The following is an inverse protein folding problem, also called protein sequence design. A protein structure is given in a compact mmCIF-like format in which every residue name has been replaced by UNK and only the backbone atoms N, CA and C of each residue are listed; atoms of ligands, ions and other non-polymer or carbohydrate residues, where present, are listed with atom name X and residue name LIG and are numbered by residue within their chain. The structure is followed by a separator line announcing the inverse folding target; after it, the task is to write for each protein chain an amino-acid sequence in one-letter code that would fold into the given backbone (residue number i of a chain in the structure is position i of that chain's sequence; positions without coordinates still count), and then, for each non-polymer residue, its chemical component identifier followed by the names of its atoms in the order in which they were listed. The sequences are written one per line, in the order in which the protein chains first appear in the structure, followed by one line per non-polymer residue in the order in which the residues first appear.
data_IF_248304340754
#
_entry.id   IF_248304340754
#
_cell.length_a   1.000
_cell.length_b   1.000
_cell.length_c   1.000
_cell.angle_alpha   90.00
_cell.angle_beta   90.00
_cell.angle_gamma   90.00
#
_symmetry.space_group_name_H-M   'P 1'
#
loop_
_entity.id
_entity.type
_entity.pdbx_description
1 polymer ?
#
# COMPACT_ATOMS: atom_id res chain seq x y z
N UNK A 1 22.34 -28.90 -21.52
CA UNK A 1 21.75 -30.07 -21.47
C UNK A 1 20.93 -29.43 -22.49
N UNK A 2 20.03 -29.95 -23.55
CA UNK A 2 18.94 -29.31 -24.37
C UNK A 2 17.76 -29.88 -23.77
N UNK A 3 17.11 -29.33 -23.04
CA UNK A 3 15.66 -30.06 -22.84
C UNK A 3 14.98 -30.17 -23.51
N UNK A 4 14.53 -29.31 -24.48
CA UNK A 4 13.95 -29.81 -25.67
C UNK A 4 14.13 -30.99 -26.73
N UNK A 5 15.47 -30.98 -26.94
CA UNK A 5 15.87 -32.71 -27.75
C UNK A 5 15.70 -33.64 -26.64
N UNK A 6 15.19 -33.49 -25.75
CA UNK A 6 15.56 -34.56 -24.85
C UNK A 6 13.96 -34.71 -24.76
N UNK A 7 12.75 -34.29 -24.52
CA UNK A 7 11.60 -34.29 -24.08
C UNK A 7 11.18 -34.40 -25.48
N UNK A 8 11.56 -34.02 -26.89
CA UNK A 8 11.25 -34.82 -28.40
C UNK A 8 11.45 -36.19 -28.40
N UNK A 9 12.60 -36.14 -27.68
CA UNK A 9 13.73 -38.24 -28.25
C UNK A 9 12.41 -38.93 -26.78
N UNK A 10 11.61 -38.01 -25.99
CA UNK A 10 10.62 -39.32 -25.16
C UNK A 10 9.01 -38.87 -26.03
N UNK A 11 8.81 -38.80 -27.20
CA UNK A 11 7.75 -38.23 -27.52
C UNK A 11 6.58 -37.21 -27.32
N UNK A 12 7.30 -36.25 -26.67
CA UNK A 12 6.68 -34.92 -26.71
C UNK A 12 6.96 -33.87 -27.69
N UNK A 13 5.39 -33.92 -28.12
CA UNK A 13 5.05 -33.42 -29.41
C UNK A 13 5.54 -31.60 -30.05
N UNK A 14 5.95 -31.10 -28.99
CA UNK A 14 6.71 -29.93 -28.75
C UNK A 14 5.74 -28.64 -28.33
N UNK A 15 6.28 -27.37 -28.49
CA UNK A 15 5.48 -26.16 -27.89
C UNK A 15 4.46 -26.65 -28.08
N UNK A 16 3.18 -25.94 -27.04
CA UNK A 16 1.96 -25.88 -26.94
C UNK A 16 1.51 -27.37 -26.96
N UNK A 17 1.94 -27.94 -26.43
CA UNK A 17 1.58 -29.19 -26.11
C UNK A 17 1.91 -29.64 -24.32
N UNK A 18 0.42 -29.97 -23.71
CA UNK A 18 0.92 -30.47 -22.41
C UNK A 18 1.58 -31.52 -22.22
N UNK A 19 2.22 -31.70 -21.60
CA UNK A 19 2.55 -32.95 -20.90
C UNK A 19 1.78 -34.11 -20.40
N UNK A 20 1.75 -36.01 -20.28
CA UNK A 20 1.09 -36.44 -19.88
C UNK A 20 0.24 -37.53 -21.22
N UNK A 21 -0.45 -38.40 -20.74
CA UNK A 21 -0.88 -39.52 -22.23
C UNK A 21 -2.02 -38.15 -22.58
N UNK A 22 -2.58 -38.32 -21.85
CA UNK A 22 -3.62 -37.22 -22.47
C UNK A 22 -3.61 -36.26 -22.97
N UNK A 23 -2.20 -35.55 -22.91
CA UNK A 23 -1.50 -34.11 -22.78
C UNK A 23 -2.28 -32.93 -22.11
N UNK A 24 -2.93 -33.37 -21.10
CA UNK A 24 -3.64 -32.50 -20.14
C UNK A 24 -2.69 -31.58 -19.43
N UNK A 25 -1.70 -31.91 -19.19
CA UNK A 25 -0.50 -30.72 -18.63
C UNK A 25 -0.13 -29.66 -19.32
N UNK A 26 0.34 -29.00 -17.83
CA UNK A 26 -0.08 -27.68 -18.33
C UNK A 26 1.19 -27.14 -19.09
N UNK A 27 0.43 -26.38 -19.92
CA UNK A 27 1.56 -25.92 -21.30
C UNK A 27 2.20 -25.09 -21.24
N UNK A 28 1.94 -23.78 -20.40
CA UNK A 28 2.46 -22.69 -19.81
C UNK A 28 3.23 -22.85 -18.52
N UNK A 29 4.47 -22.67 -18.24
CA UNK A 29 4.97 -22.23 -16.92
C UNK A 29 4.41 -21.27 -15.63
N UNK A 30 3.94 -21.51 -14.97
CA UNK A 30 3.18 -21.01 -14.20
C UNK A 30 3.96 -19.75 -13.45
N UNK A 31 4.14 -18.67 -13.43
CA UNK A 31 3.99 -17.30 -12.92
C UNK A 31 3.79 -17.46 -11.53
N UNK A 32 4.46 -17.72 -10.45
CA UNK A 32 4.41 -17.68 -9.24
C UNK A 32 5.21 -16.04 -8.84
N UNK A 33 4.10 -15.68 -7.63
CA UNK A 33 4.54 -14.72 -6.78
C UNK A 33 5.55 -14.63 -5.84
N UNK A 34 6.92 -14.04 -6.00
CA UNK A 34 7.86 -14.23 -5.37
C UNK A 34 8.07 -13.08 -4.00
N UNK A 35 7.85 -13.47 -2.96
CA UNK A 35 8.02 -12.40 -1.73
C UNK A 35 9.47 -12.55 -1.65
N UNK A 36 9.45 -10.91 -1.76
CA UNK A 36 10.80 -10.72 -1.60
C UNK A 36 11.39 -9.52 -0.36
N UNK A 37 10.42 -9.63 0.09
CA UNK A 37 9.79 -8.58 1.71
C UNK A 37 9.77 -9.39 2.85
N UNK A 38 10.28 -8.53 4.04
CA UNK A 38 9.93 -9.17 5.26
C UNK A 38 8.71 -9.02 5.44
N UNK A 39 7.82 -8.14 5.17
CA UNK A 39 5.93 -7.50 5.22
C UNK A 39 5.50 -8.63 5.57
N UNK A 40 4.36 -9.00 6.15
CA UNK A 40 3.57 -9.91 6.43
C UNK A 40 2.76 -10.36 5.18
N UNK A 41 2.33 -11.57 5.15
CA UNK A 41 1.40 -11.95 3.73
C UNK A 41 0.04 -11.24 3.63
N UNK A 42 0.10 -11.05 2.17
CA UNK A 42 -1.48 -10.21 2.32
C UNK A 42 -1.34 -8.59 2.95
N UNK A 43 0.01 -8.50 2.67
CA UNK A 43 -0.24 -6.72 3.03
C UNK A 43 0.18 -6.22 1.95
N UNK A 44 -0.93 -5.82 0.97
CA UNK A 44 -0.89 -4.75 -0.69
C UNK A 44 0.36 -3.59 -0.53
N UNK A 45 1.10 -3.94 -0.78
CA UNK A 45 2.27 -2.80 -0.97
C UNK A 45 2.13 -1.82 -1.63
N UNK A 46 0.77 -1.69 -2.75
CA UNK A 46 0.47 -0.78 -2.94
C UNK A 46 -0.43 0.56 -2.29
N UNK A 47 -1.16 -0.42 -1.45
CA UNK A 47 -1.86 0.05 -0.22
C UNK A 47 -0.77 1.03 -0.18
N UNK A 48 -0.08 1.67 0.33
CA UNK A 48 0.59 3.12 1.30
C UNK A 48 0.97 3.78 -0.02
N UNK A 49 0.87 3.51 -1.53
CA UNK A 49 1.22 4.42 -2.85
C UNK A 49 -0.45 5.21 -2.70
N UNK A 50 -1.35 4.17 -2.54
CA UNK A 50 -2.90 4.94 -2.96
C UNK A 50 -3.53 5.80 -1.75
N UNK A 51 -2.93 5.70 -0.48
CA UNK A 51 -3.21 6.38 0.53
C UNK A 51 -2.58 8.00 0.63
N UNK A 52 -2.44 8.49 -0.70
CA UNK A 52 -2.15 9.79 -0.67
C UNK A 52 -2.98 10.67 -0.08
N UNK A 53 -4.11 10.74 1.01
CA UNK A 53 -5.11 11.54 1.09
C UNK A 53 -4.67 13.02 1.09
N UNK A 54 -3.59 13.58 1.33
CA UNK A 54 -3.22 14.37 2.01
C UNK A 54 -2.58 15.56 -0.03
N UNK A 55 -2.54 14.31 -1.02
CA UNK A 55 -2.00 15.17 -2.45
C UNK A 55 -3.60 15.22 -2.86
N UNK A 56 -4.87 14.30 -1.98
CA UNK A 56 -6.07 14.61 -3.12
C UNK A 56 -6.50 15.51 -1.98
N UNK A 57 -6.30 15.98 -1.02
CA UNK A 57 -6.59 17.35 -0.66
C UNK A 57 -6.18 18.48 -0.64
N UNK A 58 -5.35 18.87 -0.79
CA UNK A 58 -4.25 19.65 -1.79
C UNK A 58 -4.87 19.94 -3.13
N UNK A 59 -4.98 18.97 -4.06
CA UNK A 59 -5.68 18.92 -5.17
C UNK A 59 -6.76 19.68 -5.48
N UNK A 60 -7.72 19.16 -4.22
CA UNK A 60 -8.98 20.01 -4.31
C UNK A 60 -8.81 21.24 -3.43
N UNK A 61 -7.97 21.73 -2.73
CA UNK A 61 -7.70 22.88 -2.37
C UNK A 61 -7.33 23.90 -3.62
N UNK A 62 -6.76 23.42 -4.61
CA UNK A 62 -6.04 24.28 -5.57
C UNK A 62 -7.22 24.39 -6.74
N UNK A 63 -8.33 23.22 -6.52
CA UNK A 63 -9.46 23.20 -7.33
C UNK A 63 -10.34 24.49 -7.13
N UNK A 64 -10.50 24.38 -5.60
CA UNK A 64 -11.60 25.71 -4.76
C UNK A 64 -11.25 26.94 -5.33
N UNK A 65 -9.95 27.11 -4.78
CA UNK A 65 -9.52 28.28 -4.96
C UNK A 65 -9.72 29.13 -6.08
N UNK A 66 -10.21 30.43 -5.73
CA UNK A 66 -10.76 31.53 -6.79
C UNK A 66 -12.16 31.16 -7.07
N UNK A 67 -12.71 30.10 -6.94
CA UNK A 67 -14.39 29.75 -6.52
C UNK A 67 -15.64 30.52 -5.90
N UNK A 68 -14.42 31.08 -4.97
CA UNK A 68 -15.62 31.48 -3.47
C UNK A 68 -16.36 30.62 -2.64
N UNK A 69 -16.30 29.11 -3.28
CA UNK A 69 -16.36 28.11 -2.24
C UNK A 69 -15.20 27.86 -0.94
N UNK A 70 -16.05 28.09 -0.04
CA UNK A 70 -15.61 27.68 1.47
C UNK A 70 -14.64 26.06 1.55
N UNK A 71 -13.77 26.25 1.23
CA UNK A 71 -12.63 24.65 1.56
C UNK A 71 -12.93 24.14 2.97
N UNK A 72 -12.30 23.13 2.92
CA UNK A 72 -12.53 21.90 3.85
C UNK A 72 -11.78 23.07 5.07
N UNK A 73 -10.85 23.38 5.31
CA UNK A 73 -9.80 24.44 5.93
C UNK A 73 -10.83 25.62 6.68
N UNK A 74 -11.51 26.12 5.72
CA UNK A 74 -12.35 26.95 6.13
C UNK A 74 -13.67 26.98 7.24
N UNK A 75 -14.26 25.47 6.81
CA UNK A 75 -15.19 24.41 7.41
C UNK A 75 -14.48 24.39 8.91
N UNK A 76 -13.50 23.92 9.05
CA UNK A 76 -12.40 23.48 10.41
C UNK A 76 -12.20 24.96 10.99
N UNK A 77 -11.75 25.80 10.71
CA UNK A 77 -11.76 26.67 11.43
C UNK A 77 -13.02 27.71 12.15
N UNK A 78 -14.40 27.66 11.11
CA UNK A 78 -15.59 28.01 11.69
C UNK A 78 -15.89 26.92 12.84
N UNK A 79 -16.34 25.62 12.76
CA UNK A 79 -16.81 24.75 13.37
C UNK A 79 -15.87 23.91 14.31
N UNK A 80 -14.34 24.08 14.14
CA UNK A 80 -13.68 23.27 15.13
C UNK A 80 -13.35 21.56 14.65
N UNK A 81 -12.71 21.12 14.91
CA UNK A 81 -12.60 19.43 14.73
C UNK A 81 -13.43 18.78 14.94
N UNK A 82 -14.31 19.09 15.93
CA UNK A 82 -15.37 18.40 16.91
C UNK A 82 -16.82 17.74 15.45
N UNK A 83 -17.19 18.46 15.05
CA UNK A 83 -17.73 17.49 13.35
C UNK A 83 -17.39 16.69 12.33
N UNK A 84 -16.42 15.82 13.17
CA UNK A 84 -16.35 14.73 12.47
C UNK A 84 -15.69 14.23 11.00
N UNK A 85 -14.64 15.52 10.60
CA UNK A 85 -13.55 15.68 10.14
C UNK A 85 -12.20 15.21 10.19
N UNK A 86 -11.50 14.66 9.50
CA UNK A 86 -10.16 13.79 9.62
C UNK A 86 -9.58 13.64 10.84
N UNK A 87 -9.77 15.37 11.22
CA UNK A 87 -9.09 15.52 12.80
C UNK A 87 -9.97 15.14 13.91
N UNK A 88 -11.04 14.56 13.79
CA UNK A 88 -12.31 14.79 14.82
C UNK A 88 -11.95 13.79 16.00
N UNK A 89 -10.78 12.93 15.44
CA UNK A 89 -10.55 11.66 16.51
C UNK A 89 -9.25 11.89 17.22
N UNK A 90 -8.66 12.79 16.69
CA UNK A 90 -6.99 13.03 17.00
C UNK A 90 -7.41 13.64 18.91
N UNK A 91 -6.60 12.64 19.81
CA UNK A 91 -6.63 12.86 20.61
C UNK A 91 -4.77 13.39 21.19
N UNK A 92 -5.05 14.46 21.82
CA UNK A 92 -4.09 14.85 22.29
C UNK A 92 -3.09 13.91 23.15
N UNK A 93 -2.75 13.26 22.63
CA UNK A 93 -1.16 12.55 23.55
C UNK A 93 -0.47 12.92 24.89
N UNK A 94 -0.93 12.46 25.75
CA UNK A 94 0.40 12.95 27.12
C UNK A 94 1.62 13.35 27.06
N UNK A 95 1.94 13.71 27.59
CA UNK A 95 3.12 14.13 27.56
C UNK A 95 4.28 12.60 28.02
N UNK A 96 5.48 12.04 27.46
CA UNK A 96 6.09 11.07 27.87
C UNK A 96 6.81 11.83 29.03
N UNK A 97 7.12 11.28 30.13
CA UNK A 97 7.90 11.77 30.99
C UNK A 97 9.37 11.49 30.74
N UNK A 98 10.47 12.07 30.84
CA UNK A 98 12.19 11.58 30.24
C UNK A 98 12.19 10.76 31.59
N UNK A 99 13.39 9.80 31.28
CA UNK A 99 13.81 8.85 32.25
C UNK A 99 15.42 9.38 33.02
N UNK A 100 15.34 10.33 32.44
CA UNK A 100 16.31 11.57 33.12
C UNK A 100 15.20 12.01 34.18
N UNK A 101 15.44 11.83 35.28
CA UNK A 101 14.55 12.63 36.44
C UNK A 101 15.33 14.16 36.36
N UNK A 102 14.30 15.23 36.48
CA UNK A 102 14.41 16.96 36.47
C UNK A 102 15.52 16.82 37.69
N UNK A 103 16.67 17.21 37.48
CA UNK A 103 17.92 17.60 38.32
C UNK A 103 17.07 18.99 38.81
N UNK A 104 15.99 19.55 39.34
CA UNK A 104 15.76 20.92 40.49
C UNK A 104 16.82 21.31 40.91
N UNK A 105 17.03 22.69 40.12
CA UNK A 105 18.00 23.52 40.15
C UNK A 105 17.46 24.42 41.63
N UNK A 106 17.90 23.59 42.31
CA UNK A 106 18.06 24.06 43.97
C UNK A 106 17.96 25.73 43.88
N UNK A 107 17.59 26.56 43.41
CA UNK A 107 17.56 28.47 44.23
C UNK A 107 16.71 28.90 45.42
#
# INVERSE_FOLDING_TARGET
MDARSYLSSRGWKGEGHGLGSTQSGIKKPLLVSKKVDVLGVGLNKHKAVSDQWWLRAFDQGLKDFGTGKKGALGQVREHGHHRGGLYGRFVSGGVLEGTLGDEESEE
#
